data_IF_940007834730
#
_entry.id   IF_940007834730
#
_cell.length_a   1.000
_cell.length_b   1.000
_cell.length_c   1.000
_cell.angle_alpha   90.00
_cell.angle_beta   90.00
_cell.angle_gamma   90.00
#
_symmetry.space_group_name_H-M   'P 1'
#
loop_
_entity.id
_entity.type
_entity.pdbx_description
1 polymer ?
#
# COMPACT_ATOMS: atom_id res chain seq x y z
N UNK A 1 3.04 -19.56 -0.12
CA UNK A 1 3.89 -18.67 0.09
C UNK A 1 3.84 -18.24 1.25
N UNK A 2 5.34 -17.71 1.88
CA UNK A 2 5.65 -17.37 3.36
C UNK A 2 5.55 -16.18 3.65
N UNK A 3 5.59 -14.97 4.20
CA UNK A 3 5.46 -13.54 4.56
C UNK A 3 5.50 -13.34 6.72
N UNK A 4 6.28 -11.98 6.79
CA UNK A 4 5.98 -12.14 7.82
C UNK A 4 5.67 -10.36 8.10
N UNK A 5 4.77 -10.47 8.81
CA UNK A 5 4.25 -9.27 9.49
C UNK A 5 4.57 -8.53 10.91
N UNK A 6 5.02 -7.39 10.92
CA UNK A 6 5.52 -6.56 12.01
C UNK A 6 4.52 -5.41 12.31
N UNK A 7 4.76 -5.39 13.96
CA UNK A 7 4.05 -4.40 14.69
C UNK A 7 5.11 -2.96 14.51
N UNK A 8 5.12 -1.95 14.39
CA UNK A 8 5.89 -0.94 14.58
C UNK A 8 4.84 0.00 15.33
N UNK A 9 5.48 1.04 16.27
CA UNK A 9 5.14 2.16 16.96
C UNK A 9 6.27 3.41 16.66
N UNK A 10 6.09 4.27 15.79
CA UNK A 10 6.72 5.39 15.68
C UNK A 10 6.47 6.92 16.14
N UNK A 11 7.48 7.40 17.07
CA UNK A 11 6.89 9.00 17.66
C UNK A 11 6.82 9.69 16.61
N UNK A 12 6.47 9.38 15.94
CA UNK A 12 6.00 10.79 14.35
C UNK A 12 4.77 10.83 14.30
N UNK A 13 3.59 11.49 14.02
CA UNK A 13 2.32 11.59 13.23
C UNK A 13 2.01 10.74 12.02
N UNK A 14 0.85 10.16 12.32
CA UNK A 14 0.82 9.44 10.97
C UNK A 14 0.52 10.15 9.73
N UNK A 15 -0.09 11.24 10.25
CA UNK A 15 -0.11 12.27 9.21
C UNK A 15 1.21 12.40 8.27
N UNK A 16 2.70 12.31 8.72
CA UNK A 16 3.86 12.77 8.60
C UNK A 16 4.04 11.78 7.63
N UNK A 17 3.71 11.26 6.22
CA UNK A 17 3.64 10.24 5.93
C UNK A 17 5.35 10.15 4.76
N UNK A 18 6.09 11.18 4.65
CA UNK A 18 6.91 11.24 4.29
C UNK A 18 8.19 10.84 5.42
N UNK A 19 7.60 11.77 6.02
CA UNK A 19 8.95 11.02 7.24
C UNK A 19 8.86 9.52 7.83
N UNK A 20 7.60 8.93 7.86
CA UNK A 20 7.51 7.71 8.12
C UNK A 20 8.31 6.51 7.49
N UNK A 21 8.43 7.30 6.06
CA UNK A 21 8.74 6.45 4.76
C UNK A 21 10.33 6.36 4.89
N UNK A 22 10.55 7.47 4.87
CA UNK A 22 12.33 8.06 5.68
C UNK A 22 13.18 6.91 6.93
N UNK A 23 12.01 7.01 7.96
CA UNK A 23 12.59 6.10 8.52
C UNK A 23 12.35 4.67 8.76
N UNK A 24 11.32 4.27 8.59
CA UNK A 24 11.20 2.96 7.86
C UNK A 24 12.60 2.35 6.63
N UNK A 25 12.33 3.46 5.94
CA UNK A 25 13.05 2.74 4.61
C UNK A 25 14.98 3.02 5.13
N UNK A 26 15.13 3.75 5.78
CA UNK A 26 16.64 3.35 6.79
C UNK A 26 16.51 2.31 7.74
N UNK A 27 15.48 2.32 8.68
CA UNK A 27 15.64 1.13 9.70
C UNK A 27 15.29 -0.41 8.64
N UNK A 28 14.99 -0.43 7.74
CA UNK A 28 15.34 -1.62 6.74
C UNK A 28 16.12 -2.11 6.11
N UNK A 29 16.68 -0.79 5.30
CA UNK A 29 18.59 -0.71 4.88
C UNK A 29 19.21 -0.83 5.89
N UNK A 30 19.01 -0.89 7.28
CA UNK A 30 20.42 -1.09 8.74
C UNK A 30 20.40 -2.75 8.67
N UNK A 31 18.58 -3.03 9.07
CA UNK A 31 18.35 -4.26 9.36
C UNK A 31 19.27 -5.77 8.66
N UNK A 32 18.90 -5.41 7.01
CA UNK A 32 19.37 -6.38 5.81
C UNK A 32 21.15 -5.98 5.56
N UNK A 33 21.49 -4.74 5.66
CA UNK A 33 22.36 -4.46 4.80
C UNK A 33 22.05 -3.91 3.42
N UNK A 34 21.07 -4.27 3.10
CA UNK A 34 20.18 -4.48 1.45
C UNK A 34 19.04 -3.80 1.11
N UNK A 35 18.86 -3.29 0.29
CA UNK A 35 17.58 -2.92 0.12
C UNK A 35 16.33 -3.81 -0.21
N UNK A 36 15.72 -4.17 1.31
CA UNK A 36 14.47 -5.00 1.27
C UNK A 36 13.10 -4.52 0.35
N UNK A 37 12.36 -5.20 -0.37
CA UNK A 37 11.04 -4.59 -0.29
C UNK A 37 9.87 -5.45 0.44
N UNK A 38 9.17 -4.03 0.73
CA UNK A 38 8.50 -4.22 1.83
C UNK A 38 6.99 -3.78 1.41
N UNK A 39 6.29 -4.36 2.31
CA UNK A 39 4.65 -2.93 2.42
C UNK A 39 4.37 -2.84 3.68
N UNK A 40 3.46 -1.77 3.59
CA UNK A 40 2.83 -1.17 5.00
C UNK A 40 1.82 -0.45 4.72
N UNK A 41 1.19 -0.05 5.95
CA UNK A 41 -0.36 0.37 6.68
C UNK A 41 -0.14 1.46 7.15
N UNK A 42 -0.44 2.34 7.61
CA UNK A 42 -0.14 3.59 8.53
C UNK A 42 -1.61 3.55 9.18
N UNK A 43 -1.56 3.45 10.76
CA UNK A 43 -2.38 3.55 11.53
C UNK A 43 -2.29 4.73 12.29
N UNK A 44 -3.35 5.41 12.54
CA UNK A 44 -3.21 6.45 13.68
C UNK A 44 -3.07 5.93 15.27
N UNK A 45 -2.18 6.21 15.81
CA UNK A 45 -1.58 6.09 17.66
C UNK A 45 -2.66 6.60 17.94
N UNK A 46 -2.15 6.51 19.57
CA UNK A 46 -3.20 7.17 20.87
C UNK A 46 -2.88 8.55 21.01
N UNK A 47 -1.77 9.50 19.98
CA UNK A 47 -1.02 10.82 20.73
C UNK A 47 -0.90 11.10 19.21
N UNK A 48 0.19 11.57 19.16
CA UNK A 48 1.09 12.27 17.60
C UNK A 48 2.00 11.46 17.49
N UNK A 49 1.93 9.89 17.25
CA UNK A 49 2.43 9.01 16.63
C UNK A 49 1.92 8.19 15.82
N UNK A 50 2.21 7.54 15.69
CA UNK A 50 1.29 6.22 14.16
C UNK A 50 1.93 4.97 15.06
N UNK A 51 1.14 3.57 14.50
CA UNK A 51 1.28 2.38 14.41
C UNK A 51 1.16 2.46 12.56
N UNK A 52 1.94 0.91 12.72
CA UNK A 52 2.53 0.56 11.40
C UNK A 52 2.55 -0.99 11.28
N UNK A 53 1.48 -1.54 10.15
CA UNK A 53 1.47 -3.07 9.91
C UNK A 53 2.49 -3.10 8.84
N UNK A 54 3.88 -3.63 9.16
CA UNK A 54 4.66 -3.86 7.47
C UNK A 54 5.14 -5.08 7.59
N UNK A 55 4.64 -5.26 6.47
CA UNK A 55 5.44 -6.94 5.48
C UNK A 55 5.84 -7.42 4.82
N UNK A 56 6.87 -8.56 5.16
CA UNK A 56 7.97 -8.24 4.27
C UNK A 56 8.13 -10.24 3.67
N UNK A 57 9.03 -10.12 3.00
CA UNK A 57 9.32 -11.99 2.40
C UNK A 57 10.01 -12.63 3.12
N UNK A 58 10.93 -11.83 3.97
CA UNK A 58 12.14 -12.40 4.67
C UNK A 58 11.93 -11.59 6.18
N UNK A 59 12.02 -12.81 7.07
CA UNK A 59 12.33 -12.42 8.45
C UNK A 59 12.96 -11.62 9.36
N UNK A 60 12.29 -10.42 9.68
CA UNK A 60 13.32 -9.24 10.35
C UNK A 60 14.11 -10.13 11.83
N UNK A 61 13.52 -10.44 12.42
CA UNK A 61 14.03 -11.14 13.65
C UNK A 61 13.78 -10.73 14.56
N UNK A 62 12.44 -9.85 14.69
CA UNK A 62 12.08 -8.79 15.66
C UNK A 62 11.18 -9.28 16.60
N UNK A 63 11.15 -9.13 18.35
CA UNK A 63 10.68 -9.18 18.72
C UNK A 63 8.66 -9.47 18.82
N UNK A 64 7.86 -10.24 18.50
CA UNK A 64 6.60 -10.38 18.23
C UNK A 64 6.52 -10.24 16.64
N UNK A 65 7.48 -10.29 15.31
CA UNK A 65 7.11 -10.72 14.38
C UNK A 65 6.05 -12.26 14.07
N UNK A 66 5.03 -12.43 13.52
CA UNK A 66 4.19 -12.80 13.06
C UNK A 66 4.55 -13.59 11.39
N UNK A 67 5.23 -14.90 11.61
CA UNK A 67 5.37 -15.69 10.56
C UNK A 67 3.96 -15.89 9.99
N UNK A 68 3.52 -15.86 8.86
CA UNK A 68 2.24 -16.18 7.85
C UNK A 68 2.41 -17.29 6.86
N UNK A 69 1.63 -18.34 6.80
CA UNK A 69 1.95 -19.22 5.47
C UNK A 69 0.23 -18.94 5.02
N UNK A 70 0.55 -19.13 3.63
CA UNK A 70 -0.75 -18.65 2.57
C UNK A 70 -0.23 -19.63 1.52
N UNK A 71 -1.67 -20.69 1.57
CA UNK A 71 -1.73 -21.29 0.66
C UNK A 71 -2.27 -20.64 -0.98
N UNK A 72 -1.92 -20.25 -1.72
CA UNK A 72 -2.52 -19.53 -2.99
C UNK A 72 -2.47 -20.53 -4.26
N UNK A 73 -3.57 -20.29 -4.93
CA UNK A 73 -3.61 -21.31 -6.41
C UNK A 73 -4.24 -20.54 -7.16
N UNK A 74 -4.19 -21.10 -8.98
CA UNK A 74 -4.92 -20.05 -9.18
C UNK A 74 -6.36 -21.08 -9.11
N UNK A 75 -7.09 -19.98 -9.27
CA UNK A 75 -8.84 -20.27 -9.11
C UNK A 75 -9.29 -19.87 -8.04
N UNK A 76 -8.16 -19.98 -6.69
CA UNK A 76 -8.88 -19.90 -5.64
C UNK A 76 -9.32 -18.26 -5.27
N UNK A 77 -10.59 -18.25 -4.74
CA UNK A 77 -10.70 -16.81 -4.02
C UNK A 77 -10.62 -15.87 -2.90
N UNK A 78 -10.09 -15.12 -2.77
CA UNK A 78 -9.27 -14.30 -1.53
C UNK A 78 -10.30 -13.12 -1.46
N UNK A 79 -10.95 -12.42 -0.50
CA UNK A 79 -11.17 -11.56 0.18
C UNK A 79 -10.18 -10.27 0.82
N UNK A 80 -10.48 -9.29 0.44
CA UNK A 80 -8.94 -7.95 0.62
C UNK A 80 -9.99 -6.53 0.67
N UNK A 81 -9.16 -6.04 1.46
CA UNK A 81 -9.36 -4.58 1.54
C UNK A 81 -7.67 -4.19 1.30
N UNK A 82 -7.41 -2.99 0.84
CA UNK A 82 -6.74 -2.33 0.12
C UNK A 82 -6.63 -0.44 0.60
N UNK A 83 -5.34 0.30 0.60
CA UNK A 83 -5.88 1.53 0.02
C UNK A 83 -4.43 1.78 -1.15
N UNK A 84 -5.67 2.08 -2.30
CA UNK A 84 -4.74 2.27 -3.38
C UNK A 84 -4.64 4.00 -3.40
N UNK A 85 -3.15 4.00 -4.07
CA UNK A 85 -3.52 5.29 -5.00
C UNK A 85 -3.79 5.18 -6.68
N UNK A 86 -4.63 5.95 -6.58
CA UNK A 86 -5.43 6.10 -7.78
C UNK A 86 -5.48 7.68 -8.18
N UNK A 87 -4.46 8.34 -9.61
CA UNK A 87 -4.68 8.98 -10.28
C UNK A 87 -4.43 9.02 -11.28
N UNK A 88 -4.82 10.20 -12.18
CA UNK A 88 -3.97 10.83 -13.26
C UNK A 88 -3.05 11.73 -13.31
N UNK A 89 -2.39 11.81 -14.08
CA UNK A 89 -1.11 13.00 -13.96
C UNK A 89 -2.19 14.49 -14.51
N UNK A 90 -1.93 15.53 -14.18
CA UNK A 90 -2.23 16.34 -14.68
C UNK A 90 -1.72 16.74 -16.24
N UNK A 91 -2.59 17.47 -16.90
CA UNK A 91 -2.44 18.10 -18.49
C UNK A 91 -1.32 19.15 -18.12
N UNK A 92 -0.52 19.75 -19.07
CA UNK A 92 0.34 20.91 -19.35
C UNK A 92 -0.81 21.84 -18.96
N UNK A 93 -2.07 22.01 -19.37
CA UNK A 93 -3.17 22.46 -19.47
C UNK A 93 -4.01 22.98 -18.02
N UNK A 94 -3.39 22.41 -17.45
CA UNK A 94 -3.91 22.13 -15.87
C UNK A 94 -2.83 23.03 -15.15
N UNK A 95 -1.79 23.80 -15.31
CA UNK A 95 -1.08 24.51 -14.75
C UNK A 95 0.42 23.69 -14.48
N UNK A 96 1.36 24.80 -13.68
CA UNK A 96 2.70 24.22 -13.99
C UNK A 96 2.86 23.06 -12.57
N UNK A 97 2.99 22.18 -12.70
CA UNK A 97 3.43 20.98 -11.32
C UNK A 97 3.01 19.54 -11.67
N UNK A 98 3.99 18.17 -11.06
CA UNK A 98 3.33 17.00 -10.80
C UNK A 98 2.30 16.63 -10.39
N UNK A 99 1.30 17.44 -10.19
CA UNK A 99 -0.10 17.55 -9.88
C UNK A 99 -0.83 16.23 -10.07
N UNK A 100 -1.20 15.21 -9.26
CA UNK A 100 -2.27 14.14 -9.02
C UNK A 100 -3.34 14.47 -8.71
N UNK A 101 -4.15 14.32 -10.11
CA UNK A 101 -6.09 14.55 -9.38
C UNK A 101 -6.42 13.01 -9.36
N UNK A 102 -7.79 13.27 -8.40
CA UNK A 102 -7.99 11.80 -8.17
C UNK A 102 -9.21 11.81 -9.68
N UNK A 103 -9.35 10.61 -10.15
CA UNK A 103 -10.40 10.10 -11.52
C UNK A 103 -11.84 10.27 -11.01
N UNK A 104 -12.58 10.06 -11.99
CA UNK A 104 -13.83 10.10 -11.86
C UNK A 104 -14.45 8.85 -11.08
N UNK A 105 -15.40 8.34 -10.47
CA UNK A 105 -15.63 7.34 -9.74
C UNK A 105 -15.70 6.24 -10.61
N UNK A 106 -16.44 6.31 -11.87
CA UNK A 106 -16.10 5.03 -13.27
C UNK A 106 -14.64 4.73 -13.42
N UNK A 107 -13.80 5.73 -13.64
CA UNK A 107 -12.54 5.95 -13.89
C UNK A 107 -11.65 5.74 -13.01
N UNK A 108 -11.80 5.68 -11.56
CA UNK A 108 -11.10 5.31 -10.24
C UNK A 108 -11.29 3.23 -10.35
N UNK A 109 -13.00 2.92 -10.56
CA UNK A 109 -13.00 1.66 -10.74
C UNK A 109 -12.45 0.66 -11.56
N UNK A 110 -12.22 1.36 -13.03
CA UNK A 110 -11.71 0.54 -14.03
C UNK A 110 -9.74 0.71 -13.47
N UNK A 111 -9.71 1.83 -13.34
CA UNK A 111 -7.92 2.28 -12.86
C UNK A 111 -7.88 1.34 -11.55
N UNK A 112 -8.83 1.37 -10.78
CA UNK A 112 -8.50 0.05 -9.30
C UNK A 112 -8.47 -1.44 -10.44
N UNK A 113 -9.32 -2.04 -11.36
CA UNK A 113 -9.56 -3.47 -11.69
C UNK A 113 -8.43 -3.42 -12.78
N UNK A 114 -7.74 -2.81 -13.15
CA UNK A 114 -6.52 -2.74 -14.00
C UNK A 114 -5.07 -3.19 -13.02
N UNK A 115 -5.29 -2.58 -11.98
CA UNK A 115 -4.33 -2.57 -11.27
C UNK A 115 -4.50 -4.05 -10.22
N UNK A 116 -5.34 -4.42 -10.26
CA UNK A 116 -5.22 -6.04 -9.31
C UNK A 116 -5.37 -6.84 -10.62
N UNK A 117 -5.92 -6.62 -11.57
CA UNK A 117 -5.37 -7.55 -12.88
C UNK A 117 -3.76 -7.83 -13.07
N UNK A 118 -2.95 -7.13 -12.82
CA UNK A 118 -1.55 -6.91 -13.17
C UNK A 118 -1.00 -7.74 -11.77
N UNK A 119 -1.65 -7.93 -10.69
CA UNK A 119 -1.36 -8.12 -9.41
C UNK A 119 -1.82 -9.76 -9.57
N UNK A 120 -2.26 -10.24 -10.56
CA UNK A 120 -2.53 -11.67 -10.63
C UNK A 120 -4.11 -11.98 -10.08
N UNK A 121 -4.98 -11.02 -10.16
CA UNK A 121 -6.09 -10.85 -9.74
C UNK A 121 -7.34 -10.61 -10.62
N UNK A 122 -8.17 -11.54 -10.95
CA UNK A 122 -9.61 -11.26 -11.90
C UNK A 122 -10.56 -10.86 -10.56
N UNK A 123 -10.77 -9.45 -10.42
CA UNK A 123 -11.51 -8.51 -9.62
C UNK A 123 -13.03 -8.07 -9.90
N UNK A 124 -13.61 -9.09 -10.10
CA UNK A 124 -15.34 -8.63 -10.50
C UNK A 124 -15.99 -7.60 -9.47
N UNK A 125 -15.49 -8.00 -8.35
CA UNK A 125 -17.27 -7.90 -7.09
C UNK A 125 -16.09 -6.76 -6.22
N UNK A 126 -15.57 -5.86 -6.62
CA UNK A 126 -15.29 -4.85 -5.41
C UNK A 126 -16.17 -3.29 -6.06
N UNK A 127 -15.68 -2.94 -4.02
CA UNK A 127 -16.16 -1.56 -4.47
C UNK A 127 -14.70 -0.59 -4.01
N UNK A 128 -14.78 0.68 -4.38
CA UNK A 128 -14.04 1.37 -4.23
C UNK A 128 -14.60 2.82 -3.89
N UNK A 129 -14.05 3.33 -2.71
CA UNK A 129 -14.42 4.36 -2.05
C UNK A 129 -13.40 5.36 -1.89
N UNK A 130 -13.53 7.07 -1.82
CA UNK A 130 -12.99 7.40 -1.82
C UNK A 130 -12.54 8.89 -2.46
N UNK A 131 -12.42 9.75 -2.80
CA UNK A 131 -10.55 9.43 -2.75
C UNK A 131 -10.63 10.50 -0.97
N UNK A 132 -9.36 9.72 -0.33
CA UNK A 132 -8.99 10.26 0.98
C UNK A 132 -7.81 10.79 0.26
N UNK A 133 -7.65 12.37 0.83
CA UNK A 133 -6.52 13.26 0.09
C UNK A 133 -5.09 13.47 1.05
N UNK A 134 -4.44 12.52 0.60
CA UNK A 134 -3.21 12.42 1.72
C UNK A 134 -2.42 13.49 1.12
N UNK A 135 -1.88 14.12 2.39
CA UNK A 135 -1.01 15.47 2.20
C UNK A 135 0.46 14.80 2.36
N UNK A 136 1.17 14.69 1.07
CA UNK A 136 3.17 14.34 1.54
C UNK A 136 3.72 15.37 1.67
N UNK A 137 3.99 15.66 3.03
CA UNK A 137 4.67 16.84 2.63
C UNK A 137 6.17 16.51 3.07
N UNK A 138 7.53 17.06 1.69
CA UNK A 138 8.66 16.73 1.87
C UNK A 138 9.60 16.98 2.62
N UNK A 139 9.36 18.87 3.70
CA UNK A 139 9.69 19.49 4.48
C UNK A 139 10.32 20.72 4.13
N UNK A 140 10.80 20.41 2.27
CA UNK A 140 10.95 22.05 1.89
C UNK A 140 10.08 22.38 1.22
N UNK A 141 9.22 23.49 1.63
CA UNK A 141 7.62 24.96 1.72
C UNK A 141 7.21 24.59 0.42
N UNK A 142 7.90 23.53 -0.43
CA UNK A 142 7.51 24.05 -2.63
C UNK A 142 7.29 22.55 -2.93
N UNK A 143 7.67 21.22 -2.21
CA UNK A 143 8.29 19.97 -2.66
C UNK A 143 6.94 18.91 -2.31
N UNK A 144 6.50 18.93 -1.70
CA UNK A 144 4.87 18.40 -1.54
C UNK A 144 3.60 18.22 -1.97
N UNK A 145 3.08 17.27 -2.31
CA UNK A 145 1.75 17.20 -3.49
C UNK A 145 0.45 16.54 -2.20
N UNK A 146 -0.39 16.20 -3.24
CA UNK A 146 -1.63 15.79 -2.52
C UNK A 146 -1.72 14.33 -3.17
N UNK A 147 -1.89 13.50 -2.60
CA UNK A 147 -2.47 11.53 -3.30
C UNK A 147 -3.12 11.49 -3.06
N UNK A 148 -4.51 11.22 -3.80
CA UNK A 148 -5.78 10.76 -4.21
C UNK A 148 -5.05 8.87 -3.66
N UNK A 149 -6.14 8.75 -2.31
CA UNK A 149 -5.99 7.56 -2.05
C UNK A 149 -7.33 6.90 -2.08
N UNK A 150 -7.55 5.53 -2.53
CA UNK A 150 -8.77 5.10 -2.55
C UNK A 150 -8.85 3.67 -2.06
N UNK A 151 -9.65 3.21 -1.04
CA UNK A 151 -9.90 1.99 -0.46
C UNK A 151 -10.95 1.40 -0.99
N UNK A 152 -9.85 0.27 -1.87
CA UNK A 152 -10.53 -1.37 -2.68
C UNK A 152 -10.71 -1.98 -1.76
N UNK A 153 -12.01 -2.41 -1.70
CA UNK A 153 -12.21 -3.56 -1.18
C UNK A 153 -12.80 -4.50 -2.19
N UNK A 154 -13.12 -6.10 -1.68
CA UNK A 154 -13.75 -7.10 -2.28
C UNK A 154 -13.15 -8.36 -2.50
N UNK A 155 -13.81 -9.28 -3.01
CA UNK A 155 -13.28 -10.79 -3.53
C UNK A 155 -12.50 -10.68 -5.05
N UNK A 156 -11.24 -11.40 -5.33
CA UNK A 156 -10.89 -11.75 -6.47
C UNK A 156 -10.16 -12.90 -6.51
N UNK A 157 -10.23 -13.40 -7.43
CA UNK A 157 -9.60 -15.14 -8.29
C UNK A 157 -8.32 -14.46 -8.36
N UNK A 158 -7.44 -15.92 -8.31
CA UNK A 158 -6.17 -15.82 -8.12
C UNK A 158 -5.70 -16.01 -9.88
N UNK A 159 -5.72 -15.07 -11.10
CA UNK A 159 -5.49 -15.36 -11.96
C UNK A 159 -3.91 -15.84 -12.40
N UNK A 160 -2.97 -15.46 -11.16
CA UNK A 160 -1.59 -15.35 -11.52
C UNK A 160 -1.22 -15.80 -10.30
N UNK A 161 -1.05 -16.98 -9.81
CA UNK A 161 -0.14 -17.27 -8.07
C UNK A 161 1.06 -16.39 -8.22
N UNK A 162 2.36 -16.00 -8.77
CA UNK A 162 3.11 -15.81 -8.38
C UNK A 162 3.19 -14.08 -8.50
N UNK A 163 2.47 -13.62 -9.61
CA UNK A 163 1.85 -12.20 -9.20
C UNK A 163 1.11 -11.91 -8.03
N UNK A 164 0.27 -12.42 -7.45
CA UNK A 164 -0.75 -12.75 -6.66
C UNK A 164 0.29 -12.30 -5.07
N UNK A 165 0.92 -13.65 -4.98
CA UNK A 165 2.08 -13.58 -3.96
C UNK A 165 3.07 -12.15 -3.74
N UNK A 166 3.57 -12.17 -4.61
CA UNK A 166 4.32 -10.54 -5.21
C UNK A 166 3.18 -9.30 -4.19
N UNK A 167 2.17 -9.34 -4.92
CA UNK A 167 1.16 -7.90 -4.61
C UNK A 167 0.65 -8.42 -3.19
N UNK A 168 0.36 -9.28 -2.57
CA UNK A 168 0.27 -9.62 -0.98
C UNK A 168 0.98 -9.13 -0.02
N UNK A 169 2.43 -9.41 -0.58
CA UNK A 169 3.79 -9.26 0.48
C UNK A 169 4.33 -7.65 0.24
N UNK A 170 4.46 -6.99 -1.49
CA UNK A 170 5.31 -6.22 -1.67
C UNK A 170 4.16 -5.05 -1.83
N UNK A 171 2.61 -5.18 -2.06
CA UNK A 171 1.43 -4.64 -1.88
C UNK A 171 1.26 -4.36 -3.23
N UNK A 172 -0.05 -3.47 -4.10
CA UNK A 172 -0.67 -3.35 -5.31
C UNK A 172 -0.40 -1.67 -5.61
N UNK A 173 0.34 -1.94 -6.99
CA UNK A 173 -0.41 -0.20 -7.57
C UNK A 173 0.65 0.56 -6.57
N UNK A 174 0.88 1.51 -7.17
CA UNK A 174 1.58 2.60 -7.10
C UNK A 174 1.88 3.45 -5.73
N UNK A 175 3.32 4.32 -5.52
CA UNK A 175 3.10 4.58 -4.16
C UNK A 175 2.85 4.20 -2.99
N UNK A 176 3.50 3.02 -2.80
CA UNK A 176 3.66 1.74 -1.95
C UNK A 176 4.79 2.57 -0.71
N UNK A 177 5.99 3.10 -0.89
CA UNK A 177 6.11 3.88 -0.21
C UNK A 177 5.70 4.81 0.42
N UNK A 178 4.74 4.90 0.68
CA UNK A 178 3.77 5.86 1.26
C UNK A 178 2.64 5.43 1.84
N UNK A 179 2.77 4.23 1.97
CA UNK A 179 1.85 3.27 2.40
C UNK A 179 0.41 3.02 1.85
N UNK A 180 0.23 3.03 0.67
CA UNK A 180 -0.56 2.46 -0.77
C UNK A 180 -0.24 1.07 -0.33
N UNK A 181 -1.21 0.42 -0.82
CA UNK A 181 -1.40 -1.35 -1.86
C UNK A 181 -1.03 -2.62 -1.08
N UNK A 182 -1.19 -2.14 0.53
CA UNK A 182 -0.94 -2.85 1.19
C UNK A 182 -2.19 -4.22 1.32
N UNK A 183 -2.23 -4.87 1.40
CA UNK A 183 -3.35 -6.01 1.02
C UNK A 183 -3.54 -6.68 2.12
N UNK A 184 -4.86 -6.36 3.01
CA UNK A 184 -5.41 -6.82 4.26
C UNK A 184 -6.42 -7.98 3.82
N UNK A 185 -5.52 -9.71 3.88
CA UNK A 185 -6.82 -10.61 3.24
C UNK A 185 -7.69 -10.82 4.51
N UNK A 186 -8.79 -10.59 4.37
CA UNK A 186 -10.05 -11.27 5.31
C UNK A 186 -9.93 -12.76 5.36
N UNK A 187 -10.84 -13.28 6.59
CA UNK A 187 -10.85 -14.51 6.69
C UNK A 187 -9.98 -15.83 6.68
N UNK A 188 -8.56 -14.67 7.31
CA UNK A 188 -7.27 -16.02 7.78
C UNK A 188 -6.99 -15.94 9.38
#
# INVERSE_FOLDING_TARGET
MIFYDNAFRLRISHTSVYRIHQHLDFFMQERKGEKLPYSFKIFPGTGNDSRLMVRTATALELPGEKKRELILSEGHEIKFITSMAIFHKGTKSEGHGRRQFAPSDEASYQMALTKLAKAGLDSRQIVVSGPEFVHIDKGNARRGFMLPVFTVQGAATISNQQEAEMAIVYGVGPKRVFGCGFMHLAGE
#
